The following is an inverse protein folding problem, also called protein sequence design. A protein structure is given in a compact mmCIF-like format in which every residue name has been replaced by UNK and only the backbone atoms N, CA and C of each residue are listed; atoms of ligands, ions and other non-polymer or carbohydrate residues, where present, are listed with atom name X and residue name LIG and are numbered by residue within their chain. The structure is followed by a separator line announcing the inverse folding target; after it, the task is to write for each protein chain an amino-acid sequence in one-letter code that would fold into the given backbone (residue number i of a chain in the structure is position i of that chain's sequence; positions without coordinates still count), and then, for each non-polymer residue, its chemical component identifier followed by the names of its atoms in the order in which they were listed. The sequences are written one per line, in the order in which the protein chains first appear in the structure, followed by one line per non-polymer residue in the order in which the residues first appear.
data_IF_239838131206
#
_entry.id   IF_239838131206
#
_cell.length_a   1.000
_cell.length_b   1.000
_cell.length_c   1.000
_cell.angle_alpha   90.00
_cell.angle_beta   90.00
_cell.angle_gamma   90.00
#
_symmetry.space_group_name_H-M   'P 1'
#
loop_
_entity.id
_entity.type
_entity.pdbx_description
1 polymer ?
#
# COMPACT_ATOMS: atom_id res chain seq x y z
N UNK A 1 -43.86 61.24 23.27
CA UNK A 1 -42.61 61.31 23.25
C UNK A 1 -42.00 59.66 23.57
N UNK A 2 -40.98 59.16 23.04
CA UNK A 2 -40.52 57.68 23.21
C UNK A 2 -40.84 57.25 24.49
N UNK A 3 -40.86 55.31 24.19
CA UNK A 3 -39.67 54.10 23.94
C UNK A 3 -40.83 53.03 23.63
N UNK A 4 -40.25 52.36 22.92
CA UNK A 4 -40.76 50.88 23.13
C UNK A 4 -39.56 50.31 22.62
N UNK A 5 -39.58 49.12 23.34
CA UNK A 5 -38.17 47.76 22.69
C UNK A 5 -36.61 47.73 23.25
N UNK A 6 -35.83 47.21 23.39
CA UNK A 6 -36.26 45.50 22.90
C UNK A 6 -35.88 44.27 23.98
N UNK A 7 -36.11 43.47 23.56
CA UNK A 7 -36.02 41.91 24.50
C UNK A 7 -34.42 41.99 23.63
N UNK A 8 -33.42 40.93 24.69
CA UNK A 8 -31.60 40.70 24.03
C UNK A 8 -31.80 39.16 24.56
N UNK A 9 -31.25 38.55 24.01
CA UNK A 9 -31.11 37.05 24.15
C UNK A 9 -29.83 37.08 25.01
N UNK A 10 -29.35 35.85 25.37
CA UNK A 10 -28.03 34.89 25.62
C UNK A 10 -27.98 33.99 25.82
N UNK A 11 -27.44 32.71 25.03
CA UNK A 11 -27.23 31.70 25.12
C UNK A 11 -26.20 31.12 26.10
N UNK A 12 -26.43 30.42 26.87
CA UNK A 12 -25.14 29.22 27.51
C UNK A 12 -25.59 27.60 27.05
N UNK A 13 -24.24 27.49 26.14
CA UNK A 13 -24.29 26.18 25.76
C UNK A 13 -22.76 25.85 26.44
N UNK A 14 -22.95 24.28 27.18
CA UNK A 14 -22.40 23.78 28.24
C UNK A 14 -21.07 23.14 27.70
N UNK A 15 -20.08 23.40 28.44
CA UNK A 15 -18.75 22.33 27.71
C UNK A 15 -18.88 21.83 28.22
N UNK A 16 -18.67 20.18 27.13
CA UNK A 16 -18.37 18.94 27.12
C UNK A 16 -18.02 18.35 26.72
N UNK A 17 -17.39 18.37 25.28
CA UNK A 17 -16.60 18.02 24.56
C UNK A 17 -15.52 18.20 23.34
N UNK A 18 -14.35 18.62 24.36
CA UNK A 18 -13.21 18.94 24.15
C UNK A 18 -12.00 18.28 24.22
N UNK A 19 -12.07 16.79 24.50
CA UNK A 19 -10.91 15.54 24.94
C UNK A 19 -10.61 14.32 24.18
N UNK A 20 -11.49 14.61 22.92
CA UNK A 20 -11.22 13.11 22.09
C UNK A 20 -10.96 13.47 20.77
N UNK A 21 -10.17 14.72 20.66
CA UNK A 21 -9.81 15.19 19.29
C UNK A 21 -8.22 14.90 18.83
N UNK A 22 -7.58 14.07 19.57
CA UNK A 22 -5.70 13.99 19.39
C UNK A 22 -5.82 12.61 18.92
N UNK A 23 -7.02 11.55 18.10
CA UNK A 23 -6.56 10.76 17.33
C UNK A 23 -6.19 11.49 16.17
N UNK A 24 -5.00 11.13 15.60
CA UNK A 24 -3.93 10.98 14.74
C UNK A 24 -4.69 10.83 13.27
N UNK A 25 -5.10 11.93 11.93
CA UNK A 25 -5.20 12.21 11.17
C UNK A 25 -3.94 11.12 10.19
N UNK A 26 -4.61 10.28 9.89
CA UNK A 26 -3.26 9.28 8.63
C UNK A 26 -4.13 9.98 7.83
N UNK A 27 -3.73 10.88 6.71
CA UNK A 27 -3.89 10.97 5.27
C UNK A 27 -3.01 9.91 4.69
N UNK A 28 -3.80 9.37 4.14
CA UNK A 28 -3.68 7.89 2.90
C UNK A 28 -3.09 8.55 1.41
N UNK A 29 -2.23 9.14 1.05
CA UNK A 29 -1.89 9.58 0.06
C UNK A 29 -1.63 8.43 -1.34
N UNK A 30 -2.42 8.39 -2.04
CA UNK A 30 -2.55 7.49 -3.55
C UNK A 30 -1.99 8.44 -4.34
N UNK A 31 -1.12 7.81 -5.39
CA UNK A 31 -0.79 8.84 -6.61
C UNK A 31 -1.58 8.29 -7.83
N UNK A 32 -2.30 7.45 -7.28
CA UNK A 32 -3.32 6.32 -8.24
C UNK A 32 -4.63 7.13 -8.52
N UNK A 33 -4.80 8.15 -7.83
CA UNK A 33 -6.21 8.83 -8.05
C UNK A 33 -5.82 10.28 -8.10
N UNK A 34 -4.92 11.23 -8.03
CA UNK A 34 -4.69 12.17 -8.21
C UNK A 34 -3.13 12.88 -7.79
N UNK A 35 -3.16 14.43 -7.41
CA UNK A 35 -1.72 15.15 -7.05
C UNK A 35 -2.12 15.53 -5.07
N UNK A 36 -3.32 14.93 -4.60
CA UNK A 36 -3.83 15.03 -3.39
C UNK A 36 -4.16 14.00 -2.47
N UNK A 37 -4.07 14.04 -0.94
CA UNK A 37 -4.05 12.09 -0.07
C UNK A 37 -5.61 12.04 -0.24
N UNK A 38 -5.74 11.11 -0.31
CA UNK A 38 -6.85 10.18 0.46
C UNK A 38 -6.65 10.16 1.86
N UNK A 39 -7.88 11.63 2.20
CA UNK A 39 -7.71 11.69 3.57
C UNK A 39 -8.67 10.40 3.97
N UNK A 40 -8.61 9.74 5.22
CA UNK A 40 -9.94 9.00 5.38
C UNK A 40 -10.27 9.12 6.97
N UNK A 41 -11.12 9.31 7.39
CA UNK A 41 -11.71 8.94 8.56
C UNK A 41 -12.31 7.32 8.86
N UNK A 42 -12.19 6.82 9.66
CA UNK A 42 -12.81 6.02 10.23
C UNK A 42 -13.96 6.10 11.52
N UNK A 43 -15.07 6.09 11.29
CA UNK A 43 -15.81 5.43 12.48
C UNK A 43 -16.72 4.01 12.11
N UNK A 44 -16.66 3.38 12.73
CA UNK A 44 -17.36 1.97 12.53
C UNK A 44 -19.29 2.39 12.47
N UNK A 45 -19.68 2.58 11.02
CA UNK A 45 -21.19 2.55 10.91
C UNK A 45 -21.69 1.21 11.07
N UNK A 46 -22.80 0.55 11.42
CA UNK A 46 -23.29 -0.04 11.75
C UNK A 46 -23.75 -0.14 9.70
N UNK A 47 -23.54 -1.73 9.69
CA UNK A 47 -24.12 -2.14 8.47
C UNK A 47 -25.73 -2.30 8.33
N UNK A 48 -26.11 -0.90 7.86
CA UNK A 48 -27.57 -0.69 7.00
C UNK A 48 -27.52 -1.74 6.01
N UNK A 49 -28.05 -2.23 5.42
CA UNK A 49 -29.13 -2.80 4.50
C UNK A 49 -28.23 -2.32 3.31
N UNK A 50 -28.18 -2.96 1.81
CA UNK A 50 -27.98 -2.44 0.76
C UNK A 50 -28.80 -1.54 0.16
N UNK A 51 -29.01 -0.43 0.19
CA UNK A 51 -29.70 0.90 -0.69
C UNK A 51 -28.51 0.83 -1.76
N UNK A 52 -29.18 0.73 -3.01
CA UNK A 52 -28.58 0.54 -4.18
C UNK A 52 -27.70 1.99 -4.61
N UNK A 53 -27.84 3.16 -3.46
CA UNK A 53 -26.87 4.19 -3.59
C UNK A 53 -25.78 4.46 -2.65
N UNK A 54 -25.62 3.62 -1.87
CA UNK A 54 -24.18 3.52 -0.60
C UNK A 54 -22.90 3.41 -1.28
N UNK A 55 -22.90 2.86 -2.30
CA UNK A 55 -21.37 2.82 -2.94
C UNK A 55 -21.18 4.02 -3.85
N UNK A 56 -22.38 4.82 -4.51
CA UNK A 56 -21.92 5.60 -5.12
C UNK A 56 -21.52 7.10 -3.73
N UNK A 57 -22.41 7.04 -2.69
CA UNK A 57 -21.68 8.01 -1.51
C UNK A 57 -20.42 7.56 -1.14
N UNK A 58 -20.17 6.03 -0.71
CA UNK A 58 -18.55 5.85 -0.77
C UNK A 58 -17.64 6.53 -1.34
N UNK A 59 -18.17 6.80 -3.12
CA UNK A 59 -17.33 6.94 -4.09
C UNK A 59 -16.89 8.50 -4.02
N UNK A 60 -17.97 9.12 -3.68
CA UNK A 60 -17.91 10.57 -3.59
C UNK A 60 -17.22 11.12 -2.30
N UNK A 61 -16.64 9.96 -1.17
CA UNK A 61 -16.13 10.21 0.08
C UNK A 61 -14.70 10.25 -0.44
N UNK A 62 -14.20 9.65 -1.63
CA UNK A 62 -13.08 9.07 -2.10
C UNK A 62 -12.53 10.58 -2.77
N UNK A 63 -11.27 10.58 -2.52
CA UNK A 63 -10.50 11.74 -3.38
C UNK A 63 -10.10 11.20 -4.86
N UNK A 64 -10.57 10.94 -5.81
CA UNK A 64 -10.73 10.61 -6.86
C UNK A 64 -11.28 11.56 -7.89
N UNK A 65 -10.09 11.46 -9.15
CA UNK A 65 -10.64 12.63 -10.34
C UNK A 65 -11.92 11.89 -10.77
N UNK A 66 -12.48 13.34 -11.74
CA UNK A 66 -13.86 13.06 -12.46
C UNK A 66 -14.19 11.83 -12.87
N UNK A 67 -13.42 11.38 -14.01
CA UNK A 67 -12.92 9.67 -14.52
C UNK A 67 -13.34 8.66 -13.55
N UNK A 68 -12.28 8.63 -13.01
CA UNK A 68 -12.54 7.65 -11.56
C UNK A 68 -13.44 7.43 -10.95
N UNK A 69 -14.32 8.67 -10.49
CA UNK A 69 -15.89 8.52 -9.92
C UNK A 69 -17.07 8.25 -10.70
N UNK A 70 -16.61 8.52 -12.13
CA UNK A 70 -17.34 7.72 -12.64
C UNK A 70 -17.74 6.41 -13.22
N UNK A 71 -15.58 5.70 -13.11
CA UNK A 71 -16.06 4.30 -12.81
C UNK A 71 -16.52 3.58 -11.75
N UNK A 72 -15.78 4.35 -10.29
CA UNK A 72 -16.42 4.10 -8.91
C UNK A 72 -18.05 4.20 -9.08
N UNK A 73 -18.47 4.76 -8.91
CA UNK A 73 -20.48 4.79 -9.46
C UNK A 73 -20.95 3.31 -10.23
N UNK A 74 -19.96 3.05 -11.25
CA UNK A 74 -20.54 1.79 -12.24
C UNK A 74 -20.32 0.78 -11.52
N UNK A 75 -19.26 0.52 -10.68
CA UNK A 75 -18.96 -0.90 -10.42
C UNK A 75 -18.77 -1.26 -9.02
N UNK A 76 -20.13 -1.64 -8.55
CA UNK A 76 -20.51 -2.07 -6.84
C UNK A 76 -19.07 -2.61 -6.46
N UNK A 77 -19.16 -2.63 -5.35
CA UNK A 77 -17.76 -3.26 -4.39
C UNK A 77 -16.40 -2.35 -4.81
N UNK A 78 -16.28 -1.66 -5.76
CA UNK A 78 -14.70 -0.78 -6.26
C UNK A 78 -14.61 0.15 -5.01
N UNK A 79 -15.38 0.85 -4.36
CA UNK A 79 -15.21 1.67 -3.35
C UNK A 79 -14.50 0.89 -2.11
N UNK A 80 -15.17 -0.08 -1.18
CA UNK A 80 -14.52 -0.83 -0.09
C UNK A 80 -13.03 -1.78 -0.70
N UNK A 81 -13.29 -2.08 -2.24
CA UNK A 81 -12.14 -2.66 -2.74
C UNK A 81 -11.19 -1.62 -2.93
N UNK A 82 -10.79 -0.76 -3.37
CA UNK A 82 -10.11 0.76 -3.40
C UNK A 82 -9.59 1.54 -1.24
N UNK A 83 -10.64 1.16 -0.59
CA UNK A 83 -10.47 1.56 0.68
C UNK A 83 -9.44 0.01 1.15
N UNK A 84 -9.60 -0.97 0.58
CA UNK A 84 -8.55 -2.24 1.52
C UNK A 84 -7.42 -2.28 0.85
N UNK A 85 -6.98 -1.82 -0.65
CA UNK A 85 -6.18 -1.49 -1.74
C UNK A 85 -5.10 -0.76 -0.87
N UNK A 86 -5.54 0.43 -0.27
CA UNK A 86 -5.09 1.50 0.24
C UNK A 86 -4.55 1.27 1.52
N UNK A 87 -5.19 0.61 2.57
CA UNK A 87 -5.01 -0.26 3.81
C UNK A 87 -3.82 -0.88 3.46
N UNK A 88 -3.82 -2.34 2.76
CA UNK A 88 -3.24 -3.11 2.31
C UNK A 88 -1.33 -2.47 1.98
N UNK A 89 -1.54 -1.67 1.26
CA UNK A 89 -0.11 -0.82 0.78
C UNK A 89 0.36 -0.27 1.66
N UNK A 90 -0.59 0.58 2.73
CA UNK A 90 -0.18 1.21 3.46
C UNK A 90 0.93 0.52 5.08
N UNK A 91 0.07 -0.67 5.41
CA UNK A 91 0.80 -1.90 6.34
C UNK A 91 1.60 -2.60 5.88
N UNK A 92 1.87 -2.94 4.62
CA UNK A 92 2.98 -3.63 4.00
C UNK A 92 3.95 -2.53 3.91
N UNK A 93 3.81 -0.82 3.39
CA UNK A 93 5.38 -0.41 2.87
C UNK A 93 5.52 0.07 4.45
N UNK A 94 5.21 0.37 5.68
CA UNK A 94 5.40 0.77 7.05
C UNK A 94 5.60 -0.57 7.21
N UNK A 95 5.69 -1.81 7.18
CA UNK A 95 6.05 -3.22 7.71
C UNK A 95 7.58 -3.24 6.54
N UNK A 96 7.39 -2.99 5.69
CA UNK A 96 9.46 -2.89 4.82
C UNK A 96 10.05 -1.91 5.13
N UNK A 97 9.77 -0.62 5.64
CA UNK A 97 10.51 0.36 6.03
C UNK A 97 10.34 0.95 7.66
N UNK A 98 10.03 -0.09 8.45
CA UNK A 98 10.25 0.25 9.91
C UNK A 98 11.13 0.60 10.58
N UNK A 99 12.64 -0.41 9.87
CA UNK A 99 14.19 -0.16 10.03
C UNK A 99 14.19 1.00 9.87
N UNK A 100 14.10 1.58 8.34
CA UNK A 100 14.40 2.81 7.90
C UNK A 100 14.54 4.06 8.63
N UNK A 101 15.26 5.27 7.75
CA UNK A 101 15.48 6.29 8.45
C UNK A 101 13.63 6.73 8.15
N UNK A 102 13.26 6.73 7.00
CA UNK A 102 12.11 6.84 6.11
C UNK A 102 11.24 6.10 6.46
N UNK A 103 9.77 6.01 7.65
CA UNK A 103 9.28 4.94 7.67
C UNK A 103 7.90 4.60 7.42
N UNK A 104 7.88 5.05 6.02
CA UNK A 104 6.52 5.14 5.48
C UNK A 104 5.52 6.10 5.95
N UNK A 105 6.27 7.18 6.63
CA UNK A 105 5.33 7.97 7.34
C UNK A 105 5.10 9.14 6.35
N UNK A 106 3.63 9.54 6.04
CA UNK A 106 3.07 10.93 5.05
C UNK A 106 2.30 11.60 5.96
N UNK A 107 2.56 11.83 6.89
CA UNK A 107 1.57 12.61 8.29
C UNK A 107 1.52 14.10 8.00
N UNK A 108 0.69 14.36 6.76
CA UNK A 108 0.67 15.77 6.22
C UNK A 108 1.90 15.93 5.01
N UNK A 109 2.97 15.26 5.07
CA UNK A 109 3.86 15.10 3.90
C UNK A 109 3.55 14.73 2.82
N UNK A 110 2.84 15.01 2.25
CA UNK A 110 2.27 15.30 0.85
C UNK A 110 3.34 15.26 -0.22
N UNK A 111 4.55 16.75 0.22
CA UNK A 111 5.25 16.99 -0.81
C UNK A 111 6.07 15.71 -1.25
N UNK A 112 6.67 14.82 -0.70
CA UNK A 112 7.58 14.04 -1.08
C UNK A 112 7.11 13.09 -2.51
N UNK A 113 5.41 13.00 -2.20
CA UNK A 113 5.67 12.22 -3.74
C UNK A 113 5.21 13.23 -4.60
N UNK A 114 5.14 14.30 -4.68
CA UNK A 114 5.31 15.55 -5.62
C UNK A 114 6.97 15.42 -6.63
N UNK A 115 7.89 14.88 -5.80
CA UNK A 115 9.28 14.57 -5.91
C UNK A 115 9.63 12.80 -6.59
N UNK A 116 10.38 13.25 -7.66
CA UNK A 116 10.65 11.78 -8.19
C UNK A 116 11.95 11.40 -7.52
N UNK A 117 11.71 10.99 -6.10
CA UNK A 117 12.42 9.92 -5.22
C UNK A 117 12.07 8.75 -5.10
N UNK A 118 13.46 7.95 -4.71
CA UNK A 118 13.14 6.41 -4.54
C UNK A 118 12.01 5.86 -3.52
N UNK A 119 11.57 6.16 -2.78
CA UNK A 119 10.79 5.90 -2.06
C UNK A 119 9.46 6.54 -2.68
N UNK A 120 9.01 7.21 -3.23
CA UNK A 120 8.19 7.85 -4.46
C UNK A 120 7.83 6.68 -5.24
N UNK A 121 8.95 6.10 -5.97
CA UNK A 121 9.18 4.96 -6.83
C UNK A 121 8.78 3.95 -6.26
N UNK A 122 8.98 3.48 -4.71
CA UNK A 122 8.70 2.45 -4.10
C UNK A 122 6.85 2.52 -3.54
N UNK A 123 6.61 3.66 -3.50
CA UNK A 123 5.11 4.22 -2.88
C UNK A 123 4.25 3.90 -3.71
N UNK A 124 4.23 4.03 -5.64
CA UNK A 124 3.59 4.02 -6.64
C UNK A 124 3.44 2.35 -6.85
N UNK A 125 4.70 1.38 -6.56
CA UNK A 125 4.60 0.13 -6.90
C UNK A 125 3.99 -0.75 -6.17
N UNK A 126 4.14 -0.35 -4.69
CA UNK A 126 3.54 -1.02 -3.66
C UNK A 126 1.89 -0.78 -3.77
N UNK A 127 1.62 0.50 -3.94
CA UNK A 127 0.17 1.16 -4.29
C UNK A 127 -0.79 0.07 -5.39
N UNK A 128 0.23 0.07 -6.36
CA UNK A 128 -0.48 -0.33 -7.82
C UNK A 128 -0.56 -1.77 -7.98
N UNK A 129 0.39 -2.31 -6.60
CA UNK A 129 0.53 -3.90 -6.60
C UNK A 129 -0.83 -4.43 -5.38
N UNK A 130 -1.00 -3.37 -4.54
CA UNK A 130 -1.93 -3.59 -3.45
C UNK A 130 -3.60 -3.68 -4.22
N UNK A 131 -3.30 -2.44 -5.08
CA UNK A 131 -4.85 -2.63 -5.79
C UNK A 131 -5.41 -3.55 -7.01
N UNK A 132 -3.89 -4.25 -7.62
CA UNK A 132 -4.14 -5.36 -8.49
C UNK A 132 -4.21 -6.51 -8.01
N UNK A 133 -3.56 -6.60 -6.75
CA UNK A 133 -4.10 -7.87 -5.55
C UNK A 133 -5.27 -7.78 -5.37
N UNK A 134 -6.04 -6.48 -4.82
CA UNK A 134 -7.21 -6.45 -3.80
C UNK A 134 -8.38 -6.63 -5.19
N UNK A 135 -7.91 -6.37 -6.05
CA UNK A 135 -8.89 -6.36 -7.19
C UNK A 135 -9.34 -7.49 -7.76
N UNK A 136 -7.88 -8.61 -7.86
CA UNK A 136 -8.14 -9.80 -8.32
C UNK A 136 -9.15 -10.45 -6.84
N UNK A 137 -8.73 -10.21 -5.91
CA UNK A 137 -9.08 -10.98 -4.88
C UNK A 137 -10.93 -10.58 -4.87
N UNK A 138 -11.41 -9.48 -4.83
CA UNK A 138 -12.52 -8.87 -4.97
C UNK A 138 -13.43 -9.96 -5.68
N UNK A 139 -12.53 -9.86 -6.70
CA UNK A 139 -13.65 -10.45 -8.05
C UNK A 139 -13.53 -11.95 -7.87
N UNK A 140 -12.32 -12.76 -7.38
CA UNK A 140 -12.65 -14.25 -6.86
C UNK A 140 -13.50 -14.37 -5.88
N UNK A 141 -14.01 -13.51 -5.13
CA UNK A 141 -14.79 -13.49 -3.51
C UNK A 141 -15.63 -12.99 -4.12
N UNK A 142 -16.28 -13.06 -5.20
CA UNK A 142 -17.26 -12.27 -5.50
C UNK A 142 -17.86 -11.16 -4.84
N UNK A 143 -16.85 -10.52 -4.43
CA UNK A 143 -17.29 -8.77 -3.55
C UNK A 143 -17.28 -7.55 -4.89
N UNK A 144 -17.04 -7.34 -5.65
CA UNK A 144 -16.99 -6.77 -7.03
C UNK A 144 -17.93 -7.72 -8.14
N UNK A 145 -19.26 -6.87 -8.89
CA UNK A 145 -20.52 -8.00 -8.86
C UNK A 145 -19.89 -7.74 -10.49
N UNK A 146 -19.07 -7.01 -11.39
CA UNK A 146 -18.70 -6.11 -12.63
C UNK A 146 -17.61 -7.80 -13.15
N UNK A 147 -16.98 -8.04 -12.35
CA UNK A 147 -16.19 -9.17 -12.53
C UNK A 147 -16.44 -10.44 -12.02
N UNK A 148 -15.31 -12.20 -13.16
CA UNK A 148 -15.96 -13.00 -12.81
C UNK A 148 -14.78 -13.64 -12.06
N UNK A 149 -14.49 -14.80 -11.64
CA UNK A 149 -13.21 -15.75 -11.50
C UNK A 149 -11.95 -15.41 -12.42
N UNK A 150 -10.80 -16.21 -12.17
CA UNK A 150 -10.25 -16.30 -13.72
C UNK A 150 -10.31 -17.82 -14.63
N UNK A 151 -10.50 -18.06 -15.62
CA UNK A 151 -11.46 -18.49 -16.66
C UNK A 151 -10.47 -19.06 -17.67
N UNK A 152 -9.08 -18.66 -17.24
CA UNK A 152 -8.17 -19.30 -18.42
C UNK A 152 -7.69 -20.55 -18.72
N UNK A 153 -7.66 -20.33 -19.94
CA UNK A 153 -7.59 -22.17 -20.39
C UNK A 153 -6.29 -22.51 -19.78
N UNK A 154 -6.53 -24.09 -19.35
CA UNK A 154 -5.49 -25.10 -18.85
C UNK A 154 -5.68 -25.44 -17.34
N UNK A 155 -6.38 -24.78 -17.21
CA UNK A 155 -7.16 -25.09 -15.56
C UNK A 155 -7.85 -26.41 -15.27
N UNK A 156 -8.30 -26.75 -16.81
CA UNK A 156 -9.30 -27.53 -16.82
C UNK A 156 -8.46 -29.19 -16.74
N UNK A 157 -8.56 -29.54 -15.88
CA UNK A 157 -7.82 -31.09 -15.52
C UNK A 157 -9.06 -31.46 -16.17
N UNK A 158 -8.88 -32.41 -17.86
CA UNK A 158 -10.03 -33.05 -18.80
C UNK A 158 -10.23 -34.24 -18.09
N UNK A 159 -9.68 -34.56 -16.97
CA UNK A 159 -9.99 -36.18 -16.41
C UNK A 159 -10.20 -35.78 -14.80
N UNK A 160 -11.87 -36.32 -14.95
CA UNK A 160 -12.57 -36.53 -13.81
C UNK A 160 -13.39 -35.14 -13.39
N UNK A 161 -14.08 -34.78 -13.76
CA UNK A 161 -15.85 -34.38 -12.84
C UNK A 161 -15.27 -33.57 -11.85
N UNK A 162 -14.99 -31.97 -12.35
CA UNK A 162 -15.25 -30.96 -11.12
C UNK A 162 -15.42 -29.84 -11.84
N UNK A 163 -16.65 -29.58 -10.83
CA UNK A 163 -16.73 -27.65 -10.35
C UNK A 163 -15.68 -26.93 -10.44
N UNK A 164 -15.31 -26.18 -11.10
CA UNK A 164 -13.63 -25.20 -11.30
C UNK A 164 -13.97 -24.63 -9.57
N UNK A 165 -12.99 -24.43 -9.39
CA UNK A 165 -12.55 -23.17 -7.60
C UNK A 165 -12.60 -21.87 -8.49
N UNK A 166 -12.93 -21.02 -7.84
CA UNK A 166 -13.15 -19.44 -8.13
C UNK A 166 -11.41 -19.09 -7.82
N UNK A 167 -10.66 -19.05 -9.12
CA UNK A 167 -9.52 -18.39 -8.92
C UNK A 167 -9.42 -16.70 -8.94
N UNK A 168 -8.00 -16.20 -8.32
CA UNK A 168 -7.86 -14.92 -8.49
C UNK A 168 -7.68 -14.44 -9.76
N UNK A 169 -8.08 -13.50 -10.12
CA UNK A 169 -8.62 -13.12 -11.83
C UNK A 169 -7.71 -11.28 -12.11
N UNK A 170 -6.10 -11.86 -11.97
CA UNK A 170 -5.05 -11.18 -12.24
C UNK A 170 -4.99 -10.36 -13.31
N UNK A 171 -5.77 -11.21 -14.50
CA UNK A 171 -5.93 -10.57 -16.11
C UNK A 171 -6.91 -9.26 -16.05
N UNK A 172 -7.81 -9.74 -15.16
CA UNK A 172 -9.05 -8.47 -15.09
C UNK A 172 -8.65 -6.99 -14.18
N UNK A 173 -7.68 -7.99 -13.41
CA UNK A 173 -7.46 -6.59 -12.64
C UNK A 173 -6.37 -5.65 -13.10
N UNK A 174 -5.86 -6.32 -13.92
CA UNK A 174 -4.81 -5.44 -14.39
C UNK A 174 -5.07 -4.73 -15.55
N UNK A 175 -6.05 -5.22 -16.32
CA UNK A 175 -6.84 -4.14 -17.24
C UNK A 175 -7.75 -3.15 -16.66
N UNK A 176 -8.36 -3.65 -15.66
CA UNK A 176 -9.25 -2.42 -15.08
C UNK A 176 -8.27 -1.78 -14.72
N UNK A 177 -7.14 -1.75 -13.64
CA UNK A 177 -6.14 -0.72 -13.16
C UNK A 177 -5.49 -0.08 -14.25
N UNK A 178 -5.20 -0.53 -15.29
CA UNK A 178 -4.88 0.57 -16.43
C UNK A 178 -5.64 1.53 -17.07
N UNK A 179 -6.83 1.04 -17.25
CA UNK A 179 -8.04 1.52 -17.63
C UNK A 179 -8.53 2.99 -16.61
N UNK A 180 -8.66 2.34 -15.26
CA UNK A 180 -8.66 3.26 -14.20
C UNK A 180 -7.84 4.51 -13.45
N UNK A 181 -6.40 4.68 -13.72
CA UNK A 181 -5.64 5.30 -13.76
C UNK A 181 -5.20 5.76 -15.21
N UNK A 182 -5.61 5.33 -15.79
CA UNK A 182 -5.45 6.09 -17.15
C UNK A 182 -4.44 6.33 -17.81
N UNK A 183 -3.65 5.52 -17.51
CA UNK A 183 -2.12 5.73 -17.97
C UNK A 183 -2.04 5.25 -19.47
N UNK A 184 -1.55 6.65 -20.04
CA UNK A 184 -1.23 6.66 -21.17
C UNK A 184 -0.35 5.90 -21.91
N UNK A 185 -0.15 5.77 -23.30
CA UNK A 185 1.19 4.60 -23.52
C UNK A 185 2.28 5.52 -24.05
N UNK A 186 1.89 6.76 -24.29
CA UNK A 186 3.08 7.83 -24.29
C UNK A 186 2.83 8.83 -23.79
N UNK A 187 3.91 10.06 -23.25
CA UNK A 187 3.47 11.05 -22.41
C UNK A 187 4.60 11.29 -22.98
N UNK A 188 5.00 12.51 -22.84
CA UNK A 188 6.10 14.05 -23.36
C UNK A 188 6.80 14.24 -21.88
N UNK A 189 5.68 14.42 -21.17
CA UNK A 189 6.81 14.23 -19.82
C UNK A 189 6.97 13.24 -18.61
N UNK A 190 8.47 13.44 -18.68
CA UNK A 190 9.21 12.69 -18.18
C UNK A 190 8.60 11.99 -16.60
N UNK A 191 8.45 12.68 -16.18
CA UNK A 191 8.08 12.26 -14.48
C UNK A 191 6.62 11.55 -14.69
N UNK A 192 5.78 11.59 -15.69
CA UNK A 192 4.58 10.61 -15.93
C UNK A 192 5.19 9.11 -16.40
N UNK A 193 6.43 9.37 -17.40
CA UNK A 193 6.81 8.26 -17.43
C UNK A 193 7.55 7.02 -16.64
N UNK A 194 7.77 8.04 -15.94
CA UNK A 194 8.26 7.04 -14.70
C UNK A 194 7.90 6.68 -13.52
N UNK A 195 5.96 7.08 -13.07
CA UNK A 195 5.90 7.13 -12.69
C UNK A 195 4.44 5.89 -12.77
N UNK A 196 4.53 6.00 -14.37
CA UNK A 196 3.93 4.81 -15.23
C UNK A 196 4.54 3.35 -15.62
N UNK A 197 5.65 3.88 -15.21
CA UNK A 197 7.14 2.68 -14.98
C UNK A 197 6.96 2.08 -13.89
N UNK A 198 7.08 2.78 -12.75
CA UNK A 198 7.04 2.03 -11.47
C UNK A 198 5.75 1.47 -11.01
N UNK A 199 4.34 1.88 -11.21
CA UNK A 199 2.88 1.16 -11.43
C UNK A 199 2.68 0.11 -11.98
N UNK A 200 3.69 -0.07 -13.02
CA UNK A 200 3.62 -1.08 -14.20
C UNK A 200 5.06 -2.42 -13.23
N UNK A 201 6.19 -1.97 -12.77
CA UNK A 201 6.69 -2.64 -12.04
C UNK A 201 5.52 -3.28 -10.70
N UNK A 202 5.20 -2.68 -10.28
CA UNK A 202 4.31 -3.27 -8.91
C UNK A 202 3.05 -3.92 -9.43
N UNK A 203 2.16 -3.79 -11.06
CA UNK A 203 1.52 -4.83 -11.15
C UNK A 203 2.33 -6.02 -11.69
N UNK A 204 3.29 -6.28 -12.30
CA UNK A 204 4.28 -7.19 -12.70
C UNK A 204 4.65 -7.88 -11.53
N UNK A 205 5.22 -7.20 -10.08
CA UNK A 205 5.29 -7.50 -8.94
C UNK A 205 4.46 -9.06 -8.46
N UNK A 206 2.75 -8.26 -8.73
CA UNK A 206 1.95 -9.28 -8.11
C UNK A 206 1.81 -9.93 -9.36
N UNK A 207 1.53 -9.93 -10.45
CA UNK A 207 1.23 -11.04 -11.83
C UNK A 207 2.50 -12.17 -11.59
N UNK A 208 3.79 -11.63 -10.93
CA UNK A 208 4.98 -12.63 -10.51
C UNK A 208 4.47 -13.70 -9.58
N UNK A 209 3.63 -13.42 -8.66
CA UNK A 209 3.54 -14.25 -7.36
C UNK A 209 2.08 -14.79 -7.72
N UNK A 210 1.27 -15.13 -8.82
CA UNK A 210 0.54 -15.81 -9.00
C UNK A 210 0.69 -17.41 -9.54
N UNK A 211 0.10 -18.33 -8.55
CA UNK A 211 0.70 -19.70 -8.44
C UNK A 211 -0.85 -20.74 -8.77
N UNK A 212 -0.49 -21.63 -9.81
CA UNK A 212 -1.50 -23.01 -9.55
C UNK A 212 -1.44 -23.26 -8.28
N UNK A 213 -2.59 -23.42 -7.36
CA UNK A 213 -3.08 -24.15 -6.04
C UNK A 213 -3.82 -25.08 -6.17
N UNK A 214 -3.45 -26.00 -5.73
CA UNK A 214 -4.19 -27.05 -5.91
C UNK A 214 -4.53 -28.05 -3.99
N UNK A 215 -5.98 -28.51 -4.42
CA UNK A 215 -6.70 -29.60 -3.12
C UNK A 215 -6.92 -30.97 -3.49
N UNK A 216 -6.60 -31.58 -2.95
CA UNK A 216 -6.30 -32.86 -3.10
C UNK A 216 -7.55 -33.37 -2.03
N UNK A 217 -8.45 -34.61 -2.88
CA UNK A 217 -9.69 -35.20 -2.29
C UNK A 217 -10.12 -36.75 -2.48
N UNK A 218 -8.50 -37.04 -2.55
CA UNK A 218 -8.38 -38.59 -2.99
C UNK A 218 -8.62 -39.52 -1.19
N UNK A 219 -8.69 -40.46 -1.03
CA UNK A 219 -9.29 -41.47 -0.31
C UNK A 219 -7.78 -41.28 0.89
N UNK A 220 -7.96 -41.22 2.03
CA UNK A 220 -7.13 -41.00 2.82
C UNK A 220 -5.78 -39.79 2.48
N UNK A 221 -6.43 -38.77 1.96
CA UNK A 221 -5.91 -37.52 1.71
C UNK A 221 -4.52 -37.70 -0.14
N UNK A 222 -5.56 -38.59 -0.54
CA UNK A 222 -3.99 -38.46 -1.77
C UNK A 222 -4.66 -37.98 -2.87
N UNK A 223 -3.76 -37.33 -3.50
CA UNK A 223 -4.03 -36.43 -5.13
C UNK A 223 -4.80 -37.11 -6.27
N UNK A 224 -5.18 -38.42 -5.91
CA UNK A 224 -5.82 -38.99 -7.17
C UNK A 224 -6.65 -38.06 -8.14
N UNK A 225 -7.62 -37.51 -7.20
CA UNK A 225 -8.22 -36.88 -7.44
C UNK A 225 -7.83 -35.23 -6.95
N UNK A 226 -7.79 -33.96 -7.49
CA UNK A 226 -7.38 -33.11 -7.37
C UNK A 226 -8.58 -31.79 -7.72
N UNK A 227 -8.17 -30.52 -6.93
CA UNK A 227 -9.13 -29.28 -7.69
C UNK A 227 -7.77 -28.33 -7.77
N UNK A 228 -7.69 -27.34 -8.52
CA UNK A 228 -6.58 -26.49 -9.13
C UNK A 228 -7.22 -25.31 -9.13
N UNK A 229 -6.52 -23.98 -8.76
CA UNK A 229 -6.76 -22.93 -9.14
C UNK A 229 -6.04 -21.42 -9.39
N UNK A 230 -5.99 -20.30 -9.58
CA UNK A 230 -5.01 -19.45 -9.63
C UNK A 230 -5.09 -18.72 -8.71
N UNK A 231 -3.90 -18.97 -7.52
CA UNK A 231 -4.19 -18.16 -6.54
C UNK A 231 -2.91 -17.15 -6.18
N UNK A 232 -3.41 -15.96 -5.99
CA UNK A 232 -1.91 -14.88 -5.47
C UNK A 232 -1.44 -15.39 -4.48
N UNK A 233 -0.12 -15.18 -4.42
CA UNK A 233 1.27 -15.27 -3.42
C UNK A 233 0.71 -14.31 -1.75
N UNK A 234 0.95 -14.58 -0.77
CA UNK A 234 0.91 -13.59 0.42
C UNK A 234 1.35 -12.28 0.08
N UNK A 235 0.57 -11.14 0.13
CA UNK A 235 0.94 -9.47 -0.17
C UNK A 235 2.18 -8.96 0.58
N UNK A 236 2.35 -9.44 1.30
CA UNK A 236 3.79 -9.39 2.04
C UNK A 236 5.38 -10.08 0.96
N UNK A 237 4.68 -11.47 0.59
CA UNK A 237 5.33 -11.69 -0.48
C UNK A 237 6.58 -10.52 -2.09
N UNK A 238 5.01 -9.83 -2.11
CA UNK A 238 5.05 -8.79 -3.72
C UNK A 238 5.76 -8.19 -2.68
N UNK A 239 5.55 -7.74 -1.43
CA UNK A 239 5.83 -6.04 -0.45
C UNK A 239 8.10 -6.64 -0.78
N UNK A 240 8.03 -7.90 -0.30
CA UNK A 240 9.50 -8.35 -0.03
C UNK A 240 10.35 -7.88 -1.55
N UNK A 241 9.73 -8.18 -2.57
CA UNK A 241 10.29 -8.31 -3.42
C UNK A 241 10.41 -6.88 -4.04
N UNK A 242 9.03 -6.03 -4.00
CA UNK A 242 9.38 -4.51 -4.44
C UNK A 242 10.43 -4.01 -3.27
N UNK A 243 10.81 -4.20 -2.12
CA UNK A 243 11.59 -4.06 -1.32
C UNK A 243 13.11 -4.11 -1.90
N UNK A 244 12.86 -5.57 -2.53
CA UNK A 244 14.69 -5.71 -2.75
C UNK A 244 14.53 -4.92 -4.07
N UNK A 245 13.84 -4.59 -4.62
CA UNK A 245 13.85 -3.37 -6.31
C UNK A 245 13.85 -2.57 -5.96
N UNK A 246 13.38 -2.36 -4.54
CA UNK A 246 13.80 -0.62 -4.35
C UNK A 246 15.26 -0.59 -4.21
N UNK A 247 15.62 -1.40 -3.23
CA UNK A 247 17.26 -2.00 -2.53
C UNK A 247 17.80 -1.34 -4.14
N UNK A 248 17.46 -1.95 -4.90
CA UNK A 248 18.56 -2.07 -6.38
C UNK A 248 17.95 -0.85 -8.02
N UNK A 249 16.79 -0.30 -7.03
CA UNK A 249 16.48 0.84 -8.00
C UNK A 249 17.36 1.73 -8.65
N UNK A 250 16.96 2.28 -10.01
CA UNK A 250 18.05 2.95 -10.90
C UNK A 250 17.51 4.48 -11.20
N UNK A 251 18.66 5.02 -10.50
CA UNK A 251 18.44 6.58 -11.12
C UNK A 251 18.52 6.52 -12.82
N UNK A 252 17.59 7.25 -13.24
CA UNK A 252 17.25 7.51 -14.80
C UNK A 252 17.40 9.03 -15.31
N UNK A 253 17.42 9.38 -16.38
CA UNK A 253 17.64 10.50 -16.86
C UNK A 253 17.00 10.18 -18.71
N UNK A 254 16.68 11.21 -18.65
CA UNK A 254 15.61 11.41 -20.21
C UNK A 254 16.65 11.46 -21.50
N UNK A 255 16.76 10.44 -22.34
CA UNK A 255 17.35 10.78 -23.74
C UNK A 255 16.24 11.03 -24.72
N UNK A 256 16.20 12.02 -25.53
CA UNK A 256 15.23 12.25 -26.51
C UNK A 256 15.85 11.68 -27.90
N UNK A 257 14.87 10.80 -28.74
CA UNK A 257 15.87 10.27 -29.52
C UNK A 257 15.44 11.51 -30.84
N UNK A 258 16.36 11.72 -31.69
CA UNK A 258 16.16 12.75 -32.59
C UNK A 258 15.37 12.63 -33.75
N UNK A 259 15.66 11.10 -33.89
CA UNK A 259 14.99 10.90 -35.52
C UNK A 259 13.26 10.56 -34.63
N UNK A 260 12.85 9.83 -34.05
CA UNK A 260 11.39 9.78 -33.81
C UNK A 260 11.20 10.81 -32.70
N UNK A 261 11.45 12.16 -31.82
CA UNK A 261 11.19 12.87 -31.15
C UNK A 261 10.40 12.47 -29.77
N UNK A 262 10.99 11.22 -29.34
CA UNK A 262 10.41 10.29 -28.44
C UNK A 262 11.19 10.21 -26.97
N UNK A 263 10.81 10.21 -25.98
CA UNK A 263 11.45 10.36 -24.88
C UNK A 263 11.73 8.96 -24.37
N UNK A 264 12.78 8.16 -23.86
CA UNK A 264 13.38 7.20 -23.47
C UNK A 264 14.24 7.45 -22.21
N UNK A 265 13.28 6.78 -21.39
CA UNK A 265 14.45 6.18 -20.12
C UNK A 265 15.48 5.64 -19.43
N UNK A 266 16.64 6.25 -19.08
CA UNK A 266 18.48 5.57 -19.44
C UNK A 266 18.79 5.94 -18.66
N UNK A 267 19.70 4.63 -17.83
CA UNK A 267 20.19 4.79 -16.90
C UNK A 267 21.61 5.37 -17.22
N UNK A 268 22.43 5.66 -15.88
CA UNK A 268 23.71 6.67 -16.00
C UNK A 268 24.62 6.10 -16.99
N UNK A 269 25.84 6.46 -17.54
CA UNK A 269 26.82 5.65 -18.35
C UNK A 269 27.38 4.66 -17.55
N UNK A 270 28.13 3.66 -17.45
CA UNK A 270 28.97 3.06 -16.69
C UNK A 270 30.54 3.43 -18.07
N UNK A 271 31.59 4.01 -17.34
CA UNK A 271 33.05 4.32 -18.16
C UNK A 271 33.56 3.11 -18.77
N UNK A 272 33.62 3.48 -19.79
CA UNK A 272 33.95 2.26 -20.90
C UNK A 272 32.85 1.83 -22.01
N UNK A 273 31.66 1.80 -21.60
CA UNK A 273 30.64 1.56 -22.58
C UNK A 273 29.76 2.57 -23.00
N UNK A 274 29.47 2.79 -24.62
CA UNK A 274 29.18 3.48 -24.60
C UNK A 274 27.58 3.48 -25.02
N UNK A 275 27.30 2.31 -24.82
CA UNK A 275 25.54 1.74 -24.56
C UNK A 275 24.90 2.38 -23.59
N UNK A 276 24.02 3.01 -23.46
CA UNK A 276 23.23 3.71 -22.00
C UNK A 276 22.74 2.40 -21.85
N UNK A 277 22.07 1.86 -20.47
CA UNK A 277 21.67 0.96 -20.58
C UNK A 277 20.10 1.33 -19.95
N UNK A 278 19.18 0.55 -20.80
CA UNK A 278 17.75 0.43 -20.62
C UNK A 278 17.50 0.00 -19.18
N UNK A 279 16.22 1.05 -18.02
CA UNK A 279 16.38 -0.10 -17.19
C UNK A 279 15.54 -1.40 -17.24
N UNK A 280 15.92 -2.31 -16.95
CA UNK A 280 14.53 -3.31 -16.81
C UNK A 280 13.10 -3.27 -16.47
N UNK A 281 12.24 -3.82 -17.09
CA UNK A 281 10.83 -3.72 -17.17
C UNK A 281 10.48 -4.08 -15.62
N UNK A 282 11.24 -4.83 -14.77
CA UNK A 282 11.10 -5.42 -13.55
C UNK A 282 11.94 -4.60 -12.15
N UNK A 283 12.93 -3.12 -13.11
CA UNK A 283 13.10 -2.52 -12.15
C UNK A 283 12.64 -1.03 -11.57
N UNK A 284 12.61 -0.58 -10.28
CA UNK A 284 12.14 0.75 -9.67
C UNK A 284 13.16 1.81 -10.34
N UNK A 285 12.69 2.81 -10.98
CA UNK A 285 13.64 4.12 -11.54
C UNK A 285 13.10 4.82 -10.80
N UNK A 286 14.31 6.14 -10.46
CA UNK A 286 13.68 7.25 -10.10
C UNK A 286 14.82 8.88 -10.30
N UNK A 287 14.36 9.97 -10.59
CA UNK A 287 15.42 11.07 -10.86
C UNK A 287 16.43 11.79 -10.02
N UNK A 288 15.84 11.77 -8.55
CA UNK A 288 15.65 12.78 -7.66
C UNK A 288 16.78 12.15 -6.93
N UNK A 289 17.54 12.60 -5.81
CA UNK A 289 18.30 11.68 -5.05
C UNK A 289 17.14 12.20 -3.80
N UNK A 290 17.33 10.80 -2.90
CA UNK A 290 16.58 11.18 -1.94
C UNK A 290 17.05 11.94 -0.88
N UNK A 291 16.07 13.07 0.15
CA UNK A 291 17.09 13.95 1.27
C UNK A 291 17.37 13.50 2.55
N UNK A 292 17.64 13.68 2.86
CA UNK A 292 18.34 12.99 4.82
C UNK A 292 17.05 12.98 5.36
N UNK A 293 16.53 11.91 5.74
CA UNK A 293 15.48 11.67 6.49
C UNK A 293 15.90 11.65 7.96
N UNK A 294 17.06 11.97 8.51
CA UNK A 294 17.57 12.05 9.43
C UNK A 294 16.86 13.09 10.57
N UNK A 295 16.73 14.40 9.81
CA UNK A 295 16.29 15.75 10.74
C UNK A 295 14.83 15.98 10.23
N UNK A 296 13.91 16.53 11.04
CA UNK A 296 12.74 17.05 10.20
C UNK A 296 12.83 17.97 9.32
N UNK A 297 11.81 17.30 8.14
CA UNK A 297 11.57 18.28 7.13
C UNK A 297 10.32 18.21 6.40
N UNK A 298 10.00 19.12 5.48
CA UNK A 298 8.76 18.40 4.55
C UNK A 298 8.48 17.37 4.06
N UNK A 299 10.01 16.06 4.43
CA UNK A 299 9.49 15.12 3.70
C UNK A 299 9.58 14.05 4.67
N UNK A 300 10.29 14.37 6.19
CA UNK A 300 10.07 13.31 7.02
C UNK A 300 9.83 14.10 8.47
N UNK A 301 9.80 13.50 8.93
CA UNK A 301 9.64 13.37 10.90
C UNK A 301 10.55 13.66 11.63
N UNK A 302 12.02 13.16 10.63
CA UNK A 302 13.18 13.23 11.24
C UNK A 302 13.38 11.41 12.19
N UNK A 303 14.51 11.27 12.70
CA UNK A 303 14.43 10.13 13.23
C UNK A 303 14.81 9.95 15.30
N UNK A 304 14.58 11.45 15.06
CA UNK A 304 14.80 11.43 16.85
C UNK A 304 14.07 10.80 17.57
N UNK A 305 13.98 10.04 18.83
CA UNK A 305 13.38 9.25 19.31
C UNK A 305 12.38 8.17 19.10
N UNK A 306 13.16 7.74 17.51
CA UNK A 306 12.53 6.60 17.36
C UNK A 306 13.24 5.16 17.84
N UNK A 307 12.04 3.94 17.93
CA UNK A 307 12.73 3.03 18.55
C UNK A 307 13.94 1.92 17.57
N UNK A 308 15.04 1.43 17.94
CA UNK A 308 15.79 0.78 16.78
C UNK A 308 16.04 -0.30 18.13
N UNK A 309 17.37 -1.32 17.22
CA UNK A 309 17.41 -2.34 17.70
C UNK A 309 19.37 -2.34 17.11
N UNK A 310 19.91 -2.34 18.68
CA UNK A 310 21.07 -2.26 18.59
C UNK A 310 22.16 -2.62 17.90
N UNK A 311 21.94 -4.08 17.47
CA UNK A 311 22.89 -4.51 16.32
C UNK A 311 22.23 -4.75 14.83
N UNK A 312 21.18 -4.36 14.59
CA UNK A 312 20.75 -4.15 13.16
C UNK A 312 20.18 -2.87 12.64
N UNK A 313 19.94 -2.02 13.43
CA UNK A 313 19.74 -1.06 13.35
C UNK A 313 19.27 0.59 13.94
N UNK A 314 19.86 0.45 14.86
CA UNK A 314 20.04 1.81 15.51
C UNK A 314 21.38 2.59 15.23
N UNK A 315 22.53 2.16 14.51
CA UNK A 315 24.06 2.88 13.61
C UNK A 315 23.29 3.63 12.78
N UNK A 316 22.51 2.98 11.75
CA UNK A 316 21.78 3.40 10.29
C UNK A 316 20.81 4.55 10.58
N UNK A 317 19.97 4.32 11.88
CA UNK A 317 18.58 4.90 11.93
C UNK A 317 18.92 6.20 12.74
N UNK A 318 19.73 6.03 13.95
CA UNK A 318 19.81 7.42 14.47
C UNK A 318 21.27 8.43 13.96
N UNK A 319 21.58 8.08 12.57
CA UNK A 319 22.10 9.58 12.23
C UNK A 319 23.48 10.04 12.87
N UNK A 320 24.83 8.66 12.98
CA UNK A 320 25.38 9.23 14.53
C UNK A 320 25.28 9.70 15.87
N UNK A 321 23.77 9.91 15.83
CA UNK A 321 23.64 10.58 17.49
C UNK A 321 23.49 10.00 18.66
N UNK A 322 23.59 8.83 18.31
CA UNK A 322 23.72 7.66 19.64
C UNK A 322 21.98 7.32 19.98
N UNK A 323 22.15 6.36 20.96
CA UNK A 323 20.51 5.93 20.99
C UNK A 323 20.63 5.84 22.77
N UNK A 324 19.99 6.01 23.48
CA UNK A 324 19.75 5.80 24.68
C UNK A 324 18.79 4.48 24.95
N UNK A 325 19.32 3.79 26.05
CA UNK A 325 19.22 3.03 26.64
C UNK A 325 18.25 2.89 27.74
N UNK A 326 16.79 2.32 27.90
CA UNK A 326 16.20 2.09 28.77
C UNK A 326 15.63 0.86 29.09
N UNK A 327 15.30 0.01 30.15
CA UNK A 327 14.81 -1.13 30.82
C UNK A 327 13.11 -1.13 30.52
N UNK A 328 12.61 -1.60 29.85
CA UNK A 328 11.25 -2.02 29.82
C UNK A 328 10.81 -3.45 30.00
N UNK A 329 9.87 -3.44 31.51
CA UNK A 329 9.19 -3.90 32.08
C UNK A 329 7.71 -4.77 30.69
N UNK A 330 7.96 -5.62 30.01
CA UNK A 330 6.95 -6.20 29.27
C UNK A 330 6.05 -7.23 29.41
N UNK A 331 5.04 -7.31 29.26
CA UNK A 331 3.74 -8.81 29.78
C UNK A 331 4.04 -9.37 28.42
N UNK A 332 4.39 -10.99 29.07
CA UNK A 332 4.00 -11.88 27.79
C UNK A 332 3.44 -13.00 28.39
N UNK A 333 2.61 -13.50 27.56
CA UNK A 333 2.04 -14.90 27.57
C UNK A 333 3.37 -15.90 27.59
N UNK A 334 3.48 -16.98 28.78
CA UNK A 334 4.10 -17.80 29.10
C UNK A 334 3.75 -18.76 29.91
N UNK A 335 4.23 -19.97 29.71
CA UNK A 335 3.94 -21.59 29.78
C UNK A 335 2.29 -21.86 29.73
N UNK A 336 2.51 -21.70 28.42
CA UNK A 336 1.01 -21.96 27.61
C UNK A 336 0.89 -23.45 27.87
N UNK A 337 -0.46 -23.98 27.86
CA UNK A 337 -0.75 -25.19 28.10
C UNK A 337 -2.13 -25.09 27.32
N UNK A 338 -1.83 -26.14 26.31
CA UNK A 338 -2.71 -26.97 25.43
C UNK A 338 -4.44 -27.55 26.52
N UNK A 339 -5.10 -27.09 26.57
CA UNK A 339 -6.36 -27.76 26.87
C UNK A 339 -6.76 -28.36 26.06
N UNK A 340 -7.47 -29.52 26.24
CA UNK A 340 -7.92 -30.98 25.55
C UNK A 340 -9.59 -30.68 25.86
N UNK A 341 -9.58 -29.46 24.88
CA UNK A 341 -11.05 -29.05 24.39
C UNK A 341 -11.23 -27.55 23.66
N UNK A 342 -9.91 -27.41 23.26
CA UNK A 342 -9.95 -26.38 22.08
C UNK A 342 -9.07 -24.65 22.51
N UNK A 343 -8.81 -24.80 23.74
CA UNK A 343 -8.18 -23.37 24.04
C UNK A 343 -6.57 -23.48 25.24
N UNK A 344 -6.01 -22.88 24.55
CA UNK A 344 -4.57 -22.67 24.98
C UNK A 344 -4.66 -21.73 26.19
N UNK A 345 -4.30 -22.27 27.47
CA UNK A 345 -4.34 -21.16 28.71
C UNK A 345 -2.69 -20.97 28.82
N UNK A 346 -2.73 -19.69 29.19
CA UNK A 346 -1.48 -19.14 29.35
C UNK A 346 -1.36 -17.88 30.68
N UNK A 347 -0.15 -18.63 31.30
CA UNK A 347 0.11 -17.69 32.23
C UNK A 347 0.81 -15.95 31.93
N UNK A 348 0.72 -14.79 33.11
CA UNK A 348 1.51 -13.47 32.79
C UNK A 348 2.51 -13.48 32.91
N UNK A 349 3.61 -13.27 32.53
CA UNK A 349 5.26 -12.98 32.59
C UNK A 349 5.26 -11.72 32.86
N UNK A 350 6.63 -11.29 33.30
CA UNK A 350 6.86 -10.45 33.16
C UNK A 350 8.24 -10.22 32.67
N UNK A 351 8.65 -9.63 32.02
CA UNK A 351 10.03 -9.98 31.37
C UNK A 351 10.74 -8.39 31.22
N UNK A 352 11.90 -8.32 31.59
CA UNK A 352 12.71 -7.05 31.31
C UNK A 352 13.44 -7.05 30.23
N UNK A 353 12.94 -5.99 29.28
CA UNK A 353 13.80 -5.84 28.08
C UNK A 353 14.58 -4.39 27.73
N UNK A 354 15.31 -4.85 27.34
CA UNK A 354 16.20 -3.31 26.92
C UNK A 354 15.71 -2.81 25.50
N UNK A 355 15.19 -1.38 25.58
CA UNK A 355 14.97 -0.45 24.80
C UNK A 355 15.75 0.54 24.68
N UNK A 356 15.97 0.33 23.05
CA UNK A 356 16.67 1.86 22.49
C UNK A 356 16.24 2.13 21.20
N UNK A 357 16.62 3.59 21.97
CA UNK A 357 15.97 4.98 21.25
C UNK A 357 16.91 6.01 20.52
N UNK A 358 16.55 6.43 19.19
CA UNK A 358 17.41 7.33 18.73
C UNK A 358 17.39 8.65 19.88
N UNK A 359 18.85 9.53 19.97
CA UNK A 359 18.64 10.37 20.42
C UNK A 359 18.70 11.99 19.77
N UNK A 360 17.90 12.55 20.71
CA UNK A 360 17.39 13.91 20.07
C UNK A 360 19.00 14.78 19.40
N UNK A 361 19.01 15.90 18.42
CA UNK A 361 19.90 16.65 18.38
C UNK A 361 20.37 17.44 19.56
N UNK A 362 21.23 17.17 20.58
CA UNK A 362 21.65 18.05 20.87
C UNK A 362 22.15 19.84 20.59
#
# INVERSE_FOLDING_TARGET
MRTGLPRTACCLLPLTVALCALLSHAAAYFGLTGREPLLFLPSPHPLDPPSGRAHVKQCEQLSLTRRQKRVCRREPGLPETLRESVRLSLLECRYQFRNERWNCSLDGRGSLLKRAFKETAFLLAVSSAALSHALAKACSSGRMERCTCDDSPGLEQREAWQWGVCGDNVKYSTKFLKKFLGQKRASKDLRAQIDAHNINVGIRAVKSGLKTTCKCHGVSGSCAVRTCWKQLSPFHDTGRLLKFRYDTAVRVLSLTNAATGETELAGPRRHGNSVVPRPRPTDLVFLEESPSFCRPSRYSPGTAGRHCAKDTSCSSLCCGRGYNTALRLTTLSCHCQVRWCCHVECQTCLREEEVYTCKNTT
#
